data_IF_295771648213
#
_entry.id   IF_295771648213
#
_cell.length_a   1.000
_cell.length_b   1.000
_cell.length_c   1.000
_cell.angle_alpha   90.00
_cell.angle_beta   90.00
_cell.angle_gamma   90.00
#
_symmetry.space_group_name_H-M   'P 1'
#
loop_
_entity.id
_entity.type
_entity.pdbx_description
1 polymer ?
#
# COMPACT_ATOMS: atom_id res chain seq x y z
N UNK A 1 5.92 -11.24 -16.90
CA UNK A 1 4.87 -10.32 -17.41
C UNK A 1 4.97 -9.82 -15.77
N UNK A 2 5.71 -8.35 -15.85
CA UNK A 2 5.56 -7.49 -14.44
C UNK A 2 4.16 -7.42 -14.01
N UNK A 3 3.51 -7.67 -13.29
CA UNK A 3 2.25 -7.00 -13.09
C UNK A 3 1.81 -6.52 -12.29
N UNK A 4 1.97 -4.92 -13.24
CA UNK A 4 1.49 -4.38 -12.76
C UNK A 4 0.17 -3.57 -12.36
N UNK A 5 -0.40 -4.04 -12.83
CA UNK A 5 -1.99 -4.00 -12.40
C UNK A 5 -2.52 -4.06 -10.93
N UNK A 6 -1.92 -4.84 -10.36
CA UNK A 6 -1.91 -5.23 -8.76
C UNK A 6 -1.27 -4.01 -7.89
N UNK A 7 -0.50 -3.23 -8.54
CA UNK A 7 0.31 -2.18 -8.24
C UNK A 7 -1.01 -1.14 -7.80
N UNK A 8 -1.76 -0.90 -9.28
CA UNK A 8 -2.64 -0.15 -9.39
C UNK A 8 -3.60 0.20 -8.66
N UNK A 9 -4.08 -1.43 -9.18
CA UNK A 9 -5.28 -1.59 -8.04
C UNK A 9 -5.56 -1.54 -6.18
N UNK A 10 -4.09 -1.56 -5.61
CA UNK A 10 -3.96 -1.14 -4.34
C UNK A 10 -3.57 0.29 -4.16
N UNK A 11 -3.21 1.00 -5.13
CA UNK A 11 -2.95 2.19 -4.88
C UNK A 11 -4.52 3.11 -5.04
N UNK A 12 -5.31 2.49 -5.89
CA UNK A 12 -6.51 2.52 -5.89
C UNK A 12 -7.31 2.95 -4.57
N UNK A 13 -7.40 1.63 -4.18
CA UNK A 13 -7.79 1.04 -2.75
C UNK A 13 -7.33 2.10 -1.49
N UNK A 14 -6.24 2.19 -1.57
CA UNK A 14 -5.41 3.48 -0.63
C UNK A 14 -5.48 4.53 -0.66
N UNK A 15 -6.30 5.33 -1.73
CA UNK A 15 -6.57 6.56 -1.88
C UNK A 15 -8.33 6.05 -1.39
N UNK A 16 -8.71 5.44 -1.82
CA UNK A 16 -10.05 5.71 -0.99
C UNK A 16 -10.54 5.35 0.55
N UNK A 17 -9.41 4.59 0.99
CA UNK A 17 -9.03 4.58 1.90
C UNK A 17 -8.63 6.03 2.96
N UNK A 18 -7.99 6.40 2.22
CA UNK A 18 -7.50 7.90 2.27
C UNK A 18 -8.37 8.72 2.27
N UNK A 19 -9.36 9.17 1.45
CA UNK A 19 -10.49 9.13 1.49
C UNK A 19 -11.91 9.06 2.87
N UNK A 20 -11.72 8.29 2.77
CA UNK A 20 -12.60 7.89 4.33
C UNK A 20 -12.09 7.88 5.72
N UNK A 21 -10.65 8.49 5.48
CA UNK A 21 -9.79 8.67 6.46
C UNK A 21 -10.48 10.66 6.77
N UNK A 22 -9.91 11.12 5.65
CA UNK A 22 -10.10 12.62 5.36
C UNK A 22 -11.50 12.79 5.62
N UNK A 23 -12.92 12.10 5.75
CA UNK A 23 -14.18 12.80 5.77
C UNK A 23 -14.42 12.55 7.88
N UNK A 24 -13.50 11.61 8.09
CA UNK A 24 -13.55 11.55 9.59
C UNK A 24 -12.86 12.73 10.28
N UNK A 25 -13.34 12.83 11.70
CA UNK A 25 -12.70 14.10 12.70
C UNK A 25 -11.55 13.83 13.43
N UNK A 26 -10.84 14.53 13.46
CA UNK A 26 -9.34 14.64 14.64
C UNK A 26 -8.18 14.10 14.38
N UNK A 27 -7.43 14.23 14.86
CA UNK A 27 -6.11 14.21 14.21
C UNK A 27 -5.51 12.86 13.80
N UNK A 28 -5.49 11.97 14.62
CA UNK A 28 -5.04 10.42 14.07
C UNK A 28 -6.10 10.19 12.88
N UNK A 29 -7.16 10.77 12.45
CA UNK A 29 -7.59 10.84 11.30
C UNK A 29 -7.02 11.04 9.98
N UNK A 30 -6.67 12.70 10.07
CA UNK A 30 -5.86 13.74 9.58
C UNK A 30 -4.41 12.37 9.15
N UNK A 31 -3.92 12.04 10.00
CA UNK A 31 -2.34 11.36 10.26
C UNK A 31 -2.82 10.16 8.95
N UNK A 32 -4.17 9.26 9.18
CA UNK A 32 -4.02 8.59 8.42
C UNK A 32 -4.27 8.45 6.98
N UNK A 33 -5.16 9.78 6.38
CA UNK A 33 -5.22 10.00 5.52
C UNK A 33 -3.69 10.42 4.73
N UNK A 34 -2.72 11.30 5.47
CA UNK A 34 -1.83 11.57 4.88
C UNK A 34 -0.99 10.13 4.22
N UNK A 35 -0.84 9.28 5.18
CA UNK A 35 -0.05 7.99 5.40
C UNK A 35 -0.32 7.02 4.12
N UNK A 36 -1.90 6.73 4.05
CA UNK A 36 -2.36 6.16 2.93
C UNK A 36 -2.45 6.74 1.33
N UNK A 37 -2.34 8.41 1.46
CA UNK A 37 -2.60 9.04 -0.05
C UNK A 37 -0.84 8.81 -0.20
N UNK A 38 0.14 8.74 0.61
CA UNK A 38 1.25 8.78 0.22
C UNK A 38 2.26 7.46 0.32
N UNK A 39 1.21 6.60 0.68
CA UNK A 39 1.69 4.83 0.13
C UNK A 39 0.95 4.82 -1.28
N UNK A 40 -0.21 5.16 -1.45
CA UNK A 40 -0.75 4.63 -3.13
C UNK A 40 0.03 5.71 -3.98
N UNK A 41 0.60 7.09 -3.70
CA UNK A 41 1.02 7.63 -4.84
C UNK A 41 2.95 6.57 -4.65
N UNK A 42 3.24 6.28 -3.96
CA UNK A 42 4.49 5.60 -3.89
C UNK A 42 4.48 4.50 -4.63
N UNK A 43 3.04 3.58 -4.09
CA UNK A 43 2.87 2.13 -4.71
C UNK A 43 2.98 2.53 -6.26
N UNK A 44 1.54 3.66 -6.68
CA UNK A 44 1.71 3.60 -8.38
C UNK A 44 2.83 3.96 -8.90
N UNK A 45 3.63 4.62 -8.55
CA UNK A 45 4.77 5.26 -9.13
C UNK A 45 6.21 3.78 -9.00
N UNK A 46 5.83 2.55 -8.12
CA UNK A 46 6.76 1.57 -8.41
C UNK A 46 7.33 0.75 -9.25
N UNK A 47 8.14 1.14 -9.96
CA UNK A 47 8.98 0.34 -10.99
C UNK A 47 9.06 -1.39 -10.43
N UNK A 48 8.52 -1.63 -9.95
CA UNK A 48 8.59 -2.95 -9.22
C UNK A 48 6.99 -3.42 -9.23
N UNK A 49 6.71 -5.01 -9.01
CA UNK A 49 5.64 -5.10 -9.05
C UNK A 49 5.44 -5.44 -7.38
N UNK A 50 4.63 -5.16 -6.64
CA UNK A 50 4.43 -5.38 -4.79
C UNK A 50 4.40 -6.94 -4.91
N UNK A 51 3.71 -7.93 -5.56
CA UNK A 51 3.80 -9.32 -5.85
C UNK A 51 5.05 -9.94 -5.78
N UNK A 52 5.98 -9.83 -6.82
CA UNK A 52 6.76 -9.81 -6.94
C UNK A 52 8.34 -9.21 -5.42
N UNK A 53 7.78 -8.10 -5.18
CA UNK A 53 8.76 -8.10 -4.09
C UNK A 53 8.06 -8.87 -2.95
N UNK A 54 6.79 -8.73 -2.86
CA UNK A 54 6.43 -9.51 -1.46
C UNK A 54 7.14 -11.35 -1.80
N UNK A 55 7.21 -11.61 -2.45
CA UNK A 55 7.64 -13.12 -2.88
C UNK A 55 9.41 -13.06 -1.92
N UNK A 56 9.67 -12.21 -2.81
CA UNK A 56 11.42 -12.25 -2.86
C UNK A 56 11.67 -11.97 -0.99
N UNK A 57 11.14 -10.35 -0.51
CA UNK A 57 11.58 -10.13 0.44
C UNK A 57 10.07 -9.81 1.37
N UNK A 58 9.29 -10.31 1.35
CA UNK A 58 8.38 -10.41 2.14
C UNK A 58 7.50 -8.79 2.14
N UNK A 59 6.98 -8.68 3.25
CA UNK A 59 6.64 -7.02 4.15
C UNK A 59 8.02 -6.02 4.29
N UNK A 60 9.08 -6.99 4.58
CA UNK A 60 10.76 -5.97 4.87
C UNK A 60 10.82 -5.44 3.97
N UNK A 61 10.60 -5.91 2.49
CA UNK A 61 10.43 -5.19 1.08
C UNK A 61 10.46 -3.66 1.30
N UNK A 62 8.60 -4.19 1.20
CA UNK A 62 7.86 -2.94 1.26
C UNK A 62 7.97 -1.82 1.97
N UNK A 63 8.45 -1.89 3.37
CA UNK A 63 9.09 -1.09 4.48
C UNK A 63 10.35 0.00 3.84
N UNK A 64 11.27 -0.24 2.70
CA UNK A 64 12.20 0.49 1.99
C UNK A 64 11.71 1.45 1.67
N UNK A 65 10.33 0.79 1.47
CA UNK A 65 9.72 2.47 -0.07
C UNK A 65 9.30 4.01 0.96
N UNK A 66 9.65 4.63 0.45
CA UNK A 66 9.72 5.99 0.95
C UNK A 66 7.88 5.85 1.29
N UNK A 67 7.42 6.54 2.19
CA UNK A 67 6.30 6.61 2.41
C UNK A 67 5.44 5.49 3.41
N UNK A 68 5.97 4.09 3.24
CA UNK A 68 5.31 2.89 3.57
C UNK A 68 5.96 2.47 4.80
N UNK A 69 4.91 2.91 5.99
CA UNK A 69 5.43 2.57 7.58
C UNK A 69 5.44 1.25 7.61
N UNK A 70 5.59 0.69 8.96
CA UNK A 70 5.33 -1.25 9.25
C UNK A 70 3.71 -1.47 9.25
N UNK A 71 2.80 0.04 9.35
CA UNK A 71 1.65 -0.42 9.54
C UNK A 71 1.13 -0.31 7.99
N UNK A 72 1.46 0.24 6.93
CA UNK A 72 1.04 0.35 5.44
C UNK A 72 1.09 -0.92 4.80
N UNK A 73 2.64 -1.58 5.23
CA UNK A 73 3.13 -2.43 4.89
C UNK A 73 2.59 -3.93 4.66
N UNK A 74 2.40 -4.05 6.40
CA UNK A 74 0.93 -4.78 7.05
C UNK A 74 -0.15 -4.50 6.33
N UNK A 75 -0.85 -3.72 5.81
CA UNK A 75 -1.89 -3.74 5.20
C UNK A 75 -1.95 -4.29 3.59
N UNK A 76 -0.93 -3.71 2.82
CA UNK A 76 -0.35 -4.23 1.42
C UNK A 76 -0.17 -5.35 2.06
N UNK A 77 0.26 -6.22 2.56
CA UNK A 77 0.36 -8.01 2.72
C UNK A 77 -1.15 -8.41 2.70
N UNK A 78 -2.19 -7.95 3.77
CA UNK A 78 -3.46 -8.31 3.56
C UNK A 78 -4.33 -7.91 2.31
N UNK A 79 -4.07 -7.34 1.60
CA UNK A 79 -4.14 -6.95 0.33
C UNK A 79 -3.84 -8.44 -0.73
N UNK A 80 -2.69 -8.40 -0.62
CA UNK A 80 -1.95 -9.28 -1.27
C UNK A 80 -2.62 -10.42 -1.07
N UNK A 81 -2.44 -11.38 -0.07
CA UNK A 81 -2.79 -12.45 0.69
C UNK A 81 -4.94 -12.45 0.29
N UNK A 82 -5.56 -11.49 0.59
CA UNK A 82 -6.86 -11.60 -0.04
C UNK A 82 -7.03 -11.80 -1.09
N UNK A 83 -5.51 -11.32 -1.86
CA UNK A 83 -6.02 -11.84 -3.78
C UNK A 83 -5.47 -13.36 -3.90
N UNK A 84 -4.79 -14.26 -2.84
CA UNK A 84 -4.50 -15.14 -3.30
C UNK A 84 -2.68 -14.75 -3.55
N UNK A 85 -2.12 -13.76 -3.03
CA UNK A 85 -0.93 -13.54 -3.56
C UNK A 85 -0.06 -13.87 -2.24
N UNK A 86 0.53 -15.64 -1.98
CA UNK A 86 1.38 -15.32 -1.08
C UNK A 86 2.49 -15.67 -1.51
N UNK A 87 3.52 -15.56 -0.25
CA UNK A 87 5.18 -15.41 0.06
C UNK A 87 5.71 -17.25 -1.14
#
# INVERSE_FOLDING_TARGET
MVDYAINREIAELFRQKAEQFRSKQGESSFFRARAYTRAADAIDHLEESLSDMYRRSWIAGMQKIDGIGPRIARDIERELVRRGITR
#
